data_IF_508062585952
#
_entry.id   IF_508062585952
#
_cell.length_a   1.000
_cell.length_b   1.000
_cell.length_c   1.000
_cell.angle_alpha   90.00
_cell.angle_beta   90.00
_cell.angle_gamma   90.00
#
_symmetry.space_group_name_H-M   'P 1'
#
loop_
_entity.id
_entity.type
_entity.pdbx_description
1 polymer ?
#
# COMPACT_ATOMS: atom_id res chain seq x y z
N UNK A 1 -17.83 20.44 21.10
CA UNK A 1 -17.90 20.08 19.99
C UNK A 1 -17.01 19.24 19.09
N UNK A 2 -16.20 19.64 18.93
CA UNK A 2 -15.35 18.83 18.13
C UNK A 2 -15.41 17.27 18.11
N UNK A 3 -15.19 16.59 19.30
CA UNK A 3 -14.81 15.48 19.34
C UNK A 3 -15.96 14.44 19.49
N UNK A 4 -17.34 15.08 19.79
CA UNK A 4 -18.41 14.21 19.15
C UNK A 4 -18.69 14.60 17.48
N UNK A 5 -18.59 15.53 16.72
CA UNK A 5 -18.57 15.95 15.32
C UNK A 5 -17.83 14.59 14.72
N UNK A 6 -16.37 14.41 15.08
CA UNK A 6 -15.36 13.38 15.11
C UNK A 6 -16.20 11.95 14.85
N UNK A 7 -17.09 11.43 16.38
CA UNK A 7 -17.89 10.31 16.71
C UNK A 7 -18.70 9.96 15.84
N UNK A 8 -19.69 10.90 15.35
CA UNK A 8 -20.84 11.32 14.38
C UNK A 8 -21.04 11.09 12.98
N UNK A 9 -19.85 12.29 12.58
CA UNK A 9 -19.84 12.35 11.13
C UNK A 9 -19.57 10.99 10.46
N UNK A 10 -20.39 11.42 9.47
CA UNK A 10 -20.72 10.16 8.58
C UNK A 10 -19.20 9.62 7.68
N UNK A 11 -18.34 10.46 7.54
CA UNK A 11 -17.39 10.34 6.66
C UNK A 11 -16.16 10.16 7.61
N UNK A 12 -16.05 10.77 9.15
CA UNK A 12 -14.91 9.90 9.54
C UNK A 12 -14.85 8.96 10.31
N UNK A 13 -16.65 8.23 9.94
CA UNK A 13 -17.09 6.99 10.42
C UNK A 13 -16.37 5.82 9.50
N UNK A 14 -16.37 6.65 8.15
CA UNK A 14 -15.87 5.54 7.01
C UNK A 14 -14.27 5.70 7.15
N UNK A 15 -13.62 6.73 7.63
CA UNK A 15 -12.27 6.85 7.71
C UNK A 15 -11.87 5.90 9.06
N UNK A 16 -12.85 5.85 10.22
CA UNK A 16 -12.45 4.92 10.94
C UNK A 16 -12.97 3.64 10.53
N UNK A 17 -13.48 2.92 9.96
CA UNK A 17 -13.39 1.61 9.13
C UNK A 17 -12.71 1.69 8.13
N UNK A 18 -12.31 1.94 7.35
CA UNK A 18 -11.37 1.94 6.34
C UNK A 18 -9.86 2.36 6.55
N UNK A 19 -9.74 3.92 6.93
CA UNK A 19 -8.77 4.56 6.90
C UNK A 19 -8.71 5.34 5.69
N UNK A 20 -7.59 5.19 5.30
CA UNK A 20 -7.06 5.95 4.13
C UNK A 20 -7.20 5.30 2.92
N UNK A 21 -7.28 3.52 3.15
CA UNK A 21 -7.38 3.20 1.75
C UNK A 21 -8.64 3.65 1.09
N UNK A 22 -9.48 4.62 1.56
CA UNK A 22 -10.46 5.07 0.55
C UNK A 22 -10.04 5.91 -0.37
N UNK A 23 -8.77 6.47 -0.37
CA UNK A 23 -7.95 6.89 -1.15
C UNK A 23 -7.61 6.35 -2.69
N UNK A 24 -7.85 5.08 -2.15
CA UNK A 24 -7.47 3.99 -3.38
C UNK A 24 -8.59 4.00 -4.55
N UNK A 25 -10.06 4.62 -3.68
CA UNK A 25 -10.79 4.35 -5.00
C UNK A 25 -11.86 6.02 -5.36
N UNK A 26 -10.98 7.00 -3.80
CA UNK A 26 -11.41 8.26 -4.11
C UNK A 26 -10.55 8.97 -5.27
N UNK A 27 -9.05 8.86 -5.14
CA UNK A 27 -8.43 9.55 -6.02
C UNK A 27 -7.15 8.89 -6.76
N UNK A 28 -7.40 7.27 -6.61
CA UNK A 28 -6.95 6.65 -8.11
C UNK A 28 -5.71 6.59 -7.80
N UNK A 29 -5.30 5.39 -7.83
CA UNK A 29 -3.39 5.20 -8.11
C UNK A 29 -3.37 5.05 -9.46
N UNK A 30 -1.88 5.31 -9.69
CA UNK A 30 -1.12 5.26 -10.82
C UNK A 30 -0.81 4.15 -10.86
N UNK A 31 -0.41 3.31 -12.08
CA UNK A 31 0.29 2.02 -12.41
C UNK A 31 1.11 2.18 -13.60
N UNK A 32 2.58 1.36 -13.38
CA UNK A 32 3.48 1.32 -13.89
C UNK A 32 4.36 2.15 -13.92
N UNK A 33 5.12 2.80 -12.89
CA UNK A 33 5.37 4.43 -12.41
C UNK A 33 4.72 5.64 -13.46
N UNK A 34 3.61 5.80 -12.94
CA UNK A 34 2.64 6.83 -13.56
C UNK A 34 2.69 6.87 -14.91
N UNK A 35 2.49 5.41 -15.62
CA UNK A 35 2.02 5.69 -16.68
C UNK A 35 0.80 5.42 -16.97
N UNK A 36 -0.38 5.19 -16.07
CA UNK A 36 -1.71 5.14 -16.31
C UNK A 36 -2.50 5.23 -15.08
N UNK A 37 -3.03 6.19 -14.48
CA UNK A 37 -4.55 6.46 -13.66
C UNK A 37 -5.40 5.36 -14.28
N UNK A 38 -5.34 4.52 -12.82
CA UNK A 38 -6.71 3.26 -12.84
C UNK A 38 -7.82 4.50 -12.23
N UNK A 39 -8.89 4.03 -12.58
CA UNK A 39 -10.18 4.05 -12.19
C UNK A 39 -10.86 3.62 -11.40
N UNK A 40 -11.51 3.18 -10.46
CA UNK A 40 -12.44 2.70 -9.96
C UNK A 40 -12.66 0.90 -9.37
N UNK A 41 -13.04 0.70 -10.86
CA UNK A 41 -13.59 -0.32 -12.00
C UNK A 41 -12.30 -1.18 -12.26
N UNK A 42 -11.39 -0.18 -12.23
CA UNK A 42 -9.78 -1.50 -12.69
C UNK A 42 -9.01 -1.86 -11.72
N UNK A 43 -9.30 -1.42 -10.42
CA UNK A 43 -8.78 -1.81 -9.16
C UNK A 43 -9.29 -2.66 -8.86
N UNK A 44 -8.34 -4.24 -8.65
CA UNK A 44 -8.66 -5.33 -7.75
C UNK A 44 -9.32 -5.10 -6.45
N UNK A 45 -10.30 -5.96 -6.71
CA UNK A 45 -10.84 -6.26 -5.34
C UNK A 45 -10.54 -5.98 -4.03
N UNK A 46 -9.47 -7.13 -4.52
CA UNK A 46 -8.54 -7.16 -3.28
C UNK A 46 -7.47 -6.01 -2.34
N UNK A 47 -7.91 -4.98 -3.56
CA UNK A 47 -6.66 -3.73 -2.97
C UNK A 47 -7.49 -2.49 -2.70
N UNK A 48 -8.78 -2.84 -2.87
CA UNK A 48 -10.17 -1.78 -2.56
C UNK A 48 -10.09 -2.09 -0.66
N UNK A 49 -10.88 -0.54 -0.60
CA UNK A 49 -10.97 -0.51 1.04
C UNK A 49 -11.79 -1.86 2.08
N UNK A 50 -12.64 -2.75 0.91
CA UNK A 50 -13.79 -4.09 1.59
C UNK A 50 -11.96 -4.97 1.78
N UNK A 51 -11.88 -5.20 0.65
CA UNK A 51 -10.73 -5.80 0.20
C UNK A 51 -9.66 -6.54 1.28
N UNK A 52 -9.10 -5.41 2.19
CA UNK A 52 -7.86 -4.98 2.97
C UNK A 52 -8.66 -5.78 4.62
N UNK A 53 -10.17 -5.65 4.61
CA UNK A 53 -10.52 -6.14 5.79
C UNK A 53 -10.47 -7.11 6.40
N UNK A 54 -10.08 -8.44 5.15
CA UNK A 54 -10.19 -9.72 5.75
C UNK A 54 -8.58 -9.88 6.44
N UNK A 55 -7.85 -9.12 6.44
CA UNK A 55 -6.16 -9.19 7.08
C UNK A 55 -6.72 -8.25 8.25
N UNK A 56 -7.28 -7.51 8.74
CA UNK A 56 -7.72 -6.48 9.38
C UNK A 56 -7.49 -7.73 11.02
N UNK A 57 -6.77 -7.39 12.02
CA UNK A 57 -7.28 -7.67 13.36
C UNK A 57 -7.98 -6.83 13.92
N UNK A 58 -7.95 -5.21 13.85
CA UNK A 58 -8.19 -3.89 14.63
C UNK A 58 -7.97 -2.76 13.86
N UNK A 59 -8.50 -1.47 14.97
CA UNK A 59 -7.82 -0.14 14.44
C UNK A 59 -7.35 0.53 16.06
N UNK A 60 -6.23 1.44 15.65
CA UNK A 60 -6.23 2.03 16.66
C UNK A 60 -5.59 3.52 16.46
N UNK A 61 -5.90 4.27 17.16
CA UNK A 61 -5.48 6.25 16.87
C UNK A 61 -4.36 6.55 17.18
N UNK A 62 -4.22 7.27 16.85
CA UNK A 62 -2.90 8.74 17.40
C UNK A 62 -3.14 9.02 19.09
N UNK A 63 -2.62 9.67 19.61
CA UNK A 63 -2.51 10.00 21.36
C UNK A 63 -3.62 10.70 21.01
N UNK A 64 -5.05 10.61 21.78
CA UNK A 64 -6.09 11.30 21.88
C UNK A 64 -7.19 11.69 21.00
N UNK A 65 -6.75 11.10 19.94
CA UNK A 65 -7.56 10.93 18.25
C UNK A 65 -8.85 9.66 18.88
N UNK A 66 -9.97 10.08 18.20
CA UNK A 66 -11.14 9.17 18.43
C UNK A 66 -11.53 8.76 17.20
N UNK A 67 -10.67 9.19 16.12
CA UNK A 67 -11.31 8.25 14.66
C UNK A 67 -10.48 6.94 14.05
N UNK A 68 -9.27 7.03 15.22
CA UNK A 68 -8.90 5.85 15.12
C UNK A 68 -8.70 5.33 13.53
N UNK A 69 -8.10 5.51 12.60
CA UNK A 69 -8.14 5.45 11.51
C UNK A 69 -6.89 4.60 10.76
N UNK A 70 -5.54 3.98 11.67
CA UNK A 70 -4.84 2.97 11.87
C UNK A 70 -5.25 1.50 11.74
N UNK A 71 -5.05 1.03 10.63
CA UNK A 71 -5.16 -0.57 10.77
C UNK A 71 -4.26 -1.36 11.36
N UNK A 72 -4.20 -2.50 11.76
CA UNK A 72 -3.34 -3.60 12.89
C UNK A 72 -3.91 -4.63 11.85
N UNK A 73 -2.75 -5.10 10.67
CA UNK A 73 -3.57 -6.61 9.77
C UNK A 73 -2.12 -8.00 10.36
N UNK A 74 -2.55 -8.54 10.04
CA UNK A 74 -1.87 -9.96 9.77
C UNK A 74 -1.72 -10.78 8.34
N UNK A 75 -0.53 -10.38 8.43
CA UNK A 75 0.03 -11.55 6.74
C UNK A 75 -0.47 -12.97 7.51
N UNK A 76 -1.51 -13.49 6.05
CA UNK A 76 -1.64 -14.63 6.41
C UNK A 76 -1.15 -16.05 6.36
N UNK A 77 -0.37 -15.59 5.26
CA UNK A 77 1.11 -16.82 4.53
C UNK A 77 2.26 -16.42 4.12
N UNK A 78 3.04 -17.24 3.11
CA UNK A 78 3.77 -16.61 2.68
C UNK A 78 5.63 -16.80 3.60
N UNK A 79 6.36 -15.98 3.09
CA UNK A 79 7.51 -16.02 3.81
C UNK A 79 7.47 -15.03 5.35
N UNK A 80 6.47 -14.03 5.31
CA UNK A 80 6.50 -13.52 6.28
C UNK A 80 4.88 -13.71 7.15
N UNK A 81 4.39 -14.89 7.50
CA UNK A 81 3.14 -15.39 7.44
C UNK A 81 3.36 -15.16 9.09
N UNK A 82 2.38 -14.68 9.92
CA UNK A 82 1.84 -14.25 11.10
C UNK A 82 2.54 -12.84 11.78
N UNK A 83 3.60 -12.14 10.74
CA UNK A 83 3.88 -10.99 10.51
C UNK A 83 2.54 -10.08 11.12
N UNK A 84 2.70 -8.75 12.28
CA UNK A 84 1.56 -8.25 11.98
C UNK A 84 2.08 -6.84 11.87
N UNK A 85 1.90 -5.94 11.01
CA UNK A 85 1.97 -4.59 10.37
C UNK A 85 1.02 -3.65 11.35
N UNK A 86 1.44 -2.16 10.96
CA UNK A 86 0.12 -1.33 11.28
C UNK A 86 -0.07 -0.31 10.31
N UNK A 87 -0.78 0.24 10.22
CA UNK A 87 -1.29 1.66 9.50
C UNK A 87 -0.60 1.47 8.32
N UNK A 88 -1.17 0.67 7.02
CA UNK A 88 -1.17 0.42 6.15
C UNK A 88 -1.74 1.45 5.43
N UNK A 89 -1.18 2.63 5.13
CA UNK A 89 -1.68 4.16 4.52
C UNK A 89 -1.98 3.92 3.00
N UNK A 90 -3.00 4.86 2.04
CA UNK A 90 -2.73 4.58 0.74
C UNK A 90 -1.92 4.77 0.46
N UNK A 91 -1.23 5.65 0.73
CA UNK A 91 0.20 6.12 0.26
C UNK A 91 1.47 4.49 -0.20
N UNK A 92 1.35 4.03 0.66
CA UNK A 92 2.07 2.66 0.98
C UNK A 92 1.50 1.84 -0.35
N UNK A 93 0.04 1.50 -0.12
CA UNK A 93 -0.53 0.80 -1.37
C UNK A 93 -0.60 1.38 -2.27
N UNK A 94 -0.24 2.66 -3.13
CA UNK A 94 -0.09 3.11 -4.18
C UNK A 94 1.08 2.97 -4.30
N UNK A 95 2.42 3.37 -3.36
CA UNK A 95 3.78 3.63 -3.86
C UNK A 95 4.28 2.27 -4.27
N UNK A 96 4.80 1.21 -3.08
CA UNK A 96 5.08 0.37 -3.12
C UNK A 96 4.40 -0.92 -3.59
N UNK A 97 3.34 -0.95 -4.18
CA UNK A 97 2.69 -1.93 -4.52
C UNK A 97 2.13 -1.40 -6.51
N UNK A 98 0.66 -1.10 -6.42
CA UNK A 98 0.28 -0.33 -7.67
C UNK A 98 0.98 0.28 -9.04
N UNK A 99 1.60 1.40 -8.31
CA UNK A 99 2.67 2.51 -9.08
C UNK A 99 3.78 1.40 -9.62
N UNK A 100 4.24 0.49 -8.71
CA UNK A 100 5.34 -0.75 -8.96
C UNK A 100 4.79 -1.58 -9.90
N UNK A 101 3.72 -1.58 -10.29
CA UNK A 101 2.83 -3.40 -11.13
C UNK A 101 2.51 -3.77 -10.10
N UNK A 102 2.84 -3.93 -9.28
CA UNK A 102 2.49 -5.07 -8.21
C UNK A 102 0.93 -4.77 -7.41
N UNK A 103 0.27 -5.92 -8.05
CA UNK A 103 -1.34 -5.98 -7.22
C UNK A 103 -1.42 -7.29 -6.69
N UNK A 104 -0.71 -7.63 -6.04
CA UNK A 104 -0.61 -8.46 -4.75
C UNK A 104 -0.41 -7.50 -3.11
N UNK A 105 -1.85 -7.97 -2.88
CA UNK A 105 -2.10 -7.45 -1.19
C UNK A 105 -0.89 -8.24 -0.12
N UNK A 106 -0.30 -9.14 -0.45
CA UNK A 106 0.62 -9.96 0.71
C UNK A 106 1.81 -9.01 0.30
N UNK A 107 2.45 -8.91 -0.88
CA UNK A 107 3.76 -8.25 -1.06
C UNK A 107 3.80 -7.25 -0.80
N UNK A 108 2.48 -6.27 -0.59
CA UNK A 108 2.62 -4.50 -0.34
C UNK A 108 2.09 -4.81 1.43
N UNK A 109 1.91 -5.81 1.52
CA UNK A 109 1.50 -5.74 3.53
C UNK A 109 3.41 -5.63 3.97
N UNK A 110 4.00 -6.81 2.96
CA UNK A 110 5.29 -7.24 3.09
C UNK A 110 6.36 -5.86 3.18
N UNK A 111 5.59 -4.94 2.20
CA UNK A 111 6.83 -3.76 1.96
C UNK A 111 6.32 -2.59 2.40
N UNK A 112 5.34 -2.29 3.31
CA UNK A 112 5.04 -2.08 4.40
C UNK A 112 5.66 -2.22 5.99
N UNK A 113 5.29 -3.22 6.47
CA UNK A 113 6.23 -3.64 7.24
C UNK A 113 7.82 -3.33 7.45
N UNK A 114 8.39 -4.15 6.03
CA UNK A 114 9.58 -3.45 5.83
C UNK A 114 10.53 -2.26 5.83
N UNK A 115 9.57 -1.40 5.36
CA UNK A 115 9.55 -0.02 5.17
C UNK A 115 9.79 0.99 6.82
N UNK A 116 8.85 0.38 7.63
CA UNK A 116 8.29 0.75 9.04
C UNK A 116 9.71 0.46 9.66
N UNK A 117 10.47 -0.90 9.52
CA UNK A 117 11.16 -1.55 9.80
C UNK A 117 12.60 -0.82 9.63
N UNK A 118 12.80 -0.61 8.56
CA UNK A 118 14.17 0.06 7.82
C UNK A 118 14.62 1.56 8.54
N UNK A 119 13.00 2.14 8.64
CA UNK A 119 12.21 3.27 8.92
C UNK A 119 12.69 4.56 7.56
N UNK A 120 12.28 3.36 6.37
CA UNK A 120 12.13 4.08 5.64
C UNK A 120 10.79 5.02 4.93
N UNK A 121 10.84 6.15 4.30
CA UNK A 121 9.50 6.29 3.74
C UNK A 121 8.49 5.62 2.42
N UNK A 122 7.51 5.34 2.03
CA UNK A 122 7.07 4.26 1.08
C UNK A 122 6.93 5.17 0.33
N UNK A 123 6.80 6.47 -0.04
CA UNK A 123 6.44 6.92 -1.20
C UNK A 123 7.79 7.18 -1.73
N UNK A 124 8.96 7.92 -1.96
CA UNK A 124 9.91 8.14 -2.21
C UNK A 124 10.66 6.77 -2.33
N UNK A 125 10.44 5.28 -1.53
CA UNK A 125 10.35 3.90 -1.73
C UNK A 125 10.03 3.56 -2.89
N UNK A 126 8.80 3.34 -2.73
CA UNK A 126 8.30 3.09 -4.11
C UNK A 126 8.22 3.52 -5.79
N UNK A 127 8.38 4.95 -5.49
CA UNK A 127 8.66 5.59 -6.39
C UNK A 127 10.06 5.22 -7.30
N UNK A 128 11.24 5.43 -6.26
CA UNK A 128 12.38 4.88 -6.50
C UNK A 128 12.38 3.42 -7.73
N UNK A 129 11.44 2.45 -6.55
CA UNK A 129 11.48 1.35 -7.45
C UNK A 129 10.95 1.08 -8.81
N UNK A 130 9.44 1.88 -8.59
CA UNK A 130 9.18 1.91 -9.77
C UNK A 130 10.25 2.52 -11.11
N UNK A 131 11.01 3.94 -10.44
CA UNK A 131 11.58 4.63 -11.41
C UNK A 131 12.55 3.37 -12.20
N UNK A 132 13.05 2.54 -11.31
CA UNK A 132 14.54 1.65 -11.67
C UNK A 132 13.55 0.54 -12.44
N UNK A 133 12.34 -0.12 -12.16
CA UNK A 133 11.52 -0.89 -13.21
C UNK A 133 11.57 -0.15 -14.60
N UNK A 134 11.00 1.05 -14.55
CA UNK A 134 10.84 1.72 -15.72
C UNK A 134 12.33 1.55 -16.45
N UNK A 135 13.59 1.93 -15.78
CA UNK A 135 14.91 2.18 -16.63
C UNK A 135 15.25 0.88 -16.96
N UNK A 136 14.44 -0.68 -16.40
CA UNK A 136 15.03 -1.76 -16.54
C UNK A 136 14.05 -2.38 -17.89
N UNK A 137 13.21 -2.05 -18.18
CA UNK A 137 11.98 -2.08 -18.59
C UNK A 137 12.25 -1.00 -20.16
N UNK A 138 12.83 -0.28 -20.68
CA UNK A 138 13.23 0.55 -21.50
C UNK A 138 14.98 -0.20 -22.07
N UNK A 139 15.62 -1.26 -21.20
CA UNK A 139 16.89 -1.13 -21.75
C UNK A 139 18.14 -0.92 -21.18
N UNK A 140 17.41 0.62 -20.08
CA UNK A 140 18.47 1.35 -19.77
C UNK A 140 19.54 0.94 -19.12
N UNK A 141 18.87 0.27 -17.66
CA UNK A 141 19.13 -0.94 -17.34
C UNK A 141 18.99 -2.27 -16.88
N UNK A 142 20.34 -3.07 -16.80
CA UNK A 142 19.99 -4.54 -17.33
C UNK A 142 20.46 -5.21 -15.81
N UNK A 143 19.90 -7.05 -16.43
CA UNK A 143 20.29 -7.55 -14.76
C UNK A 143 21.64 -7.70 -14.23
N UNK A 144 22.30 -7.22 -15.46
CA UNK A 144 23.86 -6.81 -14.67
C UNK A 144 23.94 -5.83 -13.63
N UNK A 145 23.71 -4.86 -13.77
CA UNK A 145 23.34 -3.61 -13.27
C UNK A 145 22.42 -3.65 -11.81
N UNK A 146 21.68 -4.74 -12.13
CA UNK A 146 20.93 -4.84 -10.69
C UNK A 146 21.22 -5.93 -9.68
N UNK A 147 22.45 -6.65 -9.96
CA UNK A 147 23.13 -7.94 -9.36
C UNK A 147 22.29 -9.01 -9.53
N UNK A 148 21.47 -9.02 -10.64
CA UNK A 148 20.70 -10.10 -11.25
C UNK A 148 19.65 -10.15 -10.88
N UNK A 149 18.96 -9.15 -10.25
CA UNK A 149 17.63 -9.23 -10.20
C UNK A 149 16.42 -8.32 -11.24
N UNK A 150 15.60 -9.37 -11.44
CA UNK A 150 14.66 -8.92 -12.81
C UNK A 150 14.06 -8.10 -11.94
N UNK A 151 13.46 -6.74 -12.56
CA UNK A 151 13.17 -5.69 -12.34
C UNK A 151 11.85 -5.93 -13.44
N UNK A 152 11.34 -6.88 -13.72
CA UNK A 152 9.84 -6.76 -14.34
C UNK A 152 8.74 -6.33 -13.73
N UNK A 153 7.77 -5.88 -14.12
CA UNK A 153 6.83 -5.13 -13.30
C UNK A 153 5.89 -5.74 -12.28
N UNK A 154 5.30 -7.13 -12.54
CA UNK A 154 4.44 -8.13 -12.20
C UNK A 154 5.42 -9.02 -11.32
N UNK A 155 6.97 -8.72 -11.71
CA UNK A 155 7.98 -9.69 -10.57
C UNK A 155 7.62 -9.36 -9.26
N UNK A 156 6.59 -10.04 -8.09
CA UNK A 156 6.67 -10.15 -6.71
C UNK A 156 7.86 -10.31 -6.12
N UNK A 157 8.76 -11.28 -6.82
CA UNK A 157 9.82 -11.92 -5.88
C UNK A 157 10.99 -11.58 -5.33
N UNK A 158 11.17 -9.76 -6.62
CA UNK A 158 11.89 -9.04 -7.01
C UNK A 158 11.76 -7.75 -6.62
N UNK A 159 10.40 -7.64 -5.54
CA UNK A 159 9.54 -6.72 -5.10
C UNK A 159 10.31 -6.07 -3.94
#
# INVERSE_FOLDING_TARGET
EDREYFLKDKFQREIHKYGTHLGVIRWGPDYRYFKKSLRPEEIPDGLKPEGWKKYELGRYGCHGCVVACKDVFRIPEGKYKGEVGKSLEYETIFCTGINCGILDPLAIMEMGNLADKYGLDTIPLGNTIAFAKELYNRGIITKEDTGGLSLEWENVDNQ
#
